data_IF_738364389317
#
_entry.id   IF_738364389317
#
_cell.length_a   1.000
_cell.length_b   1.000
_cell.length_c   1.000
_cell.angle_alpha   90.00
_cell.angle_beta   90.00
_cell.angle_gamma   90.00
#
_symmetry.space_group_name_H-M   'P 1'
#
loop_
_entity.id
_entity.type
_entity.pdbx_description
1 polymer ?
#
# COMPACT_ATOMS: atom_id res chain seq x y z
N UNK A 1 22.10 2.30 17.98
CA UNK A 1 21.80 2.91 17.10
C UNK A 1 21.97 3.23 15.51
N UNK A 2 23.09 3.07 14.90
CA UNK A 2 23.21 3.27 13.46
C UNK A 2 22.89 1.91 12.32
N UNK A 3 22.67 0.78 13.12
CA UNK A 3 22.33 -0.41 12.65
C UNK A 3 20.57 -0.50 12.35
N UNK A 4 20.04 0.15 13.54
CA UNK A 4 18.56 0.15 13.94
C UNK A 4 18.24 1.27 12.72
N UNK A 5 18.53 2.22 12.74
CA UNK A 5 18.41 3.81 11.55
C UNK A 5 18.46 2.88 10.19
N UNK A 6 19.29 2.10 10.03
CA UNK A 6 19.58 1.69 8.82
C UNK A 6 18.76 0.54 8.04
N UNK A 7 18.12 -0.28 8.77
CA UNK A 7 17.25 -0.75 8.91
C UNK A 7 15.83 -0.74 9.18
N UNK A 8 15.36 0.44 9.74
CA UNK A 8 14.30 0.95 9.02
C UNK A 8 14.15 1.88 8.35
N UNK A 9 15.13 2.54 8.00
CA UNK A 9 15.05 3.04 6.40
C UNK A 9 15.01 2.36 5.09
N UNK A 10 15.55 0.64 5.42
CA UNK A 10 14.93 -0.23 4.50
C UNK A 10 13.88 -0.86 4.63
N UNK A 11 13.39 -0.66 5.77
CA UNK A 11 11.59 -1.25 5.78
C UNK A 11 11.03 0.13 5.51
N UNK A 12 10.78 1.18 5.57
CA UNK A 12 10.34 2.42 5.06
C UNK A 12 10.64 2.26 3.77
N UNK A 13 11.54 3.03 2.67
CA UNK A 13 11.89 2.32 1.29
C UNK A 13 10.89 0.77 0.68
N UNK A 14 11.00 0.22 1.59
CA UNK A 14 10.27 -1.20 1.03
C UNK A 14 8.77 -1.20 1.04
N UNK A 15 8.22 -0.60 1.88
CA UNK A 15 7.00 -0.10 2.54
C UNK A 15 6.58 0.77 1.40
N UNK A 16 7.22 1.84 0.92
CA UNK A 16 7.14 2.74 -0.02
C UNK A 16 6.78 2.13 -1.84
N UNK A 17 7.61 0.90 -2.32
CA UNK A 17 6.98 0.24 -3.23
C UNK A 17 5.90 -0.32 -3.20
N UNK A 18 5.48 -0.77 -1.66
CA UNK A 18 4.56 -1.75 -1.34
C UNK A 18 3.27 -1.21 -1.95
N UNK A 19 3.69 0.10 -1.42
CA UNK A 19 1.82 0.40 -1.44
C UNK A 19 1.97 1.36 -3.25
N UNK A 20 3.00 1.78 -4.00
CA UNK A 20 2.91 2.34 -4.77
C UNK A 20 2.01 0.90 -5.89
N UNK A 21 2.55 -0.16 -5.87
CA UNK A 21 3.04 -1.61 -6.53
C UNK A 21 0.76 -1.62 -6.24
N UNK A 22 0.77 -1.57 -4.53
CA UNK A 22 -0.75 -1.93 -4.50
C UNK A 22 -1.80 -0.71 -4.59
N UNK A 23 -1.57 0.32 -5.17
CA UNK A 23 -2.36 1.35 -5.70
C UNK A 23 -2.25 1.58 -7.01
N UNK A 24 -1.27 1.03 -7.61
CA UNK A 24 -1.49 0.38 -9.47
C UNK A 24 -2.06 -0.01 -9.43
N UNK A 25 -2.06 -1.35 -8.68
CA UNK A 25 -3.26 -2.51 -8.84
C UNK A 25 -4.97 -2.27 -8.55
N UNK A 26 -5.12 -0.92 -7.54
CA UNK A 26 -6.15 -0.38 -7.24
C UNK A 26 -6.85 0.35 -8.37
N UNK A 27 -5.91 0.92 -9.15
CA UNK A 27 -5.65 1.83 -10.63
C UNK A 27 -6.37 0.95 -11.47
N UNK A 28 -6.05 -0.39 -11.81
CA UNK A 28 -6.17 -1.00 -12.64
C UNK A 28 -7.32 -1.83 -12.23
N UNK A 29 -7.57 -2.37 -11.04
CA UNK A 29 -9.22 -2.88 -10.60
C UNK A 29 -10.36 -1.54 -11.18
N UNK A 30 -10.05 -0.71 -10.51
CA UNK A 30 -11.02 0.47 -10.66
C UNK A 30 -11.20 0.94 -12.15
N UNK A 31 -10.09 0.64 -13.30
CA UNK A 31 -10.61 0.88 -14.66
C UNK A 31 -11.24 -0.24 -15.34
N UNK A 32 -11.41 -1.88 -14.44
CA UNK A 32 -11.90 -2.61 -15.08
C UNK A 32 -13.29 -2.37 -14.36
N UNK A 33 -13.64 -2.28 -13.40
CA UNK A 33 -14.86 -2.01 -12.61
C UNK A 33 -15.70 -0.48 -13.65
N UNK A 34 -15.35 0.62 -13.85
CA UNK A 34 -15.44 1.48 -14.55
C UNK A 34 -15.95 0.83 -16.31
N UNK A 35 -15.42 -0.30 -16.82
CA UNK A 35 -15.68 -0.22 -17.76
C UNK A 35 -17.44 -1.25 -18.18
N UNK A 36 -18.02 -0.62 -18.70
CA UNK A 36 -19.56 -1.04 -18.64
C UNK A 36 -19.99 -2.40 -19.30
N UNK A 37 -18.98 -3.19 -20.06
CA UNK A 37 -18.88 -4.55 -20.59
C UNK A 37 -18.65 -5.59 -19.06
N UNK A 38 -18.03 -4.70 -18.66
CA UNK A 38 -18.10 -5.85 -17.25
C UNK A 38 -19.12 -6.41 -16.11
N UNK A 39 -20.28 -5.48 -16.69
CA UNK A 39 -21.79 -5.78 -16.23
C UNK A 39 -22.13 -7.22 -16.82
N UNK A 40 -22.18 -7.51 -18.03
CA UNK A 40 -22.65 -8.80 -18.67
C UNK A 40 -22.21 -10.00 -18.07
N UNK A 41 -21.07 -9.90 -17.28
CA UNK A 41 -20.75 -11.14 -16.13
C UNK A 41 -20.56 -11.00 -15.13
N UNK A 42 -21.71 -10.53 -14.11
CA UNK A 42 -21.79 -10.47 -12.89
C UNK A 42 -21.12 -11.46 -11.81
N UNK A 43 -20.62 -12.42 -12.55
CA UNK A 43 -19.63 -13.16 -10.96
C UNK A 43 -18.44 -12.53 -11.30
N UNK A 44 -17.71 -11.97 -12.62
CA UNK A 44 -16.83 -11.38 -12.92
C UNK A 44 -16.83 -9.77 -11.70
N UNK A 45 -18.15 -9.51 -12.12
CA UNK A 45 -18.02 -7.84 -11.16
C UNK A 45 -17.75 -8.43 -9.72
N UNK A 46 -18.43 -9.26 -8.79
CA UNK A 46 -18.11 -9.69 -7.55
C UNK A 46 -16.53 -9.93 -7.64
N UNK A 47 -16.14 -10.66 -8.22
CA UNK A 47 -14.55 -11.07 -8.03
C UNK A 47 -13.45 -9.74 -7.97
N UNK A 48 -14.09 -8.78 -9.00
CA UNK A 48 -13.11 -7.76 -9.22
C UNK A 48 -13.57 -6.85 -8.15
N UNK A 49 -14.72 -6.59 -7.25
CA UNK A 49 -15.00 -5.50 -6.61
C UNK A 49 -14.89 -6.42 -5.28
N UNK A 50 -14.36 -7.53 -5.01
CA UNK A 50 -14.01 -8.34 -3.72
C UNK A 50 -12.19 -7.87 -4.09
N UNK A 51 -12.04 -8.29 -5.06
CA UNK A 51 -10.41 -7.90 -5.07
C UNK A 51 -10.33 -6.26 -4.88
N UNK A 52 -11.13 -5.33 -5.45
CA UNK A 52 -10.48 -3.42 -5.53
C UNK A 52 -10.71 -3.27 -4.11
N UNK A 53 -11.89 -4.14 -3.14
CA UNK A 53 -11.80 -3.65 -1.71
C UNK A 53 -10.85 -4.43 -0.86
N UNK A 54 -10.14 -5.68 -1.28
CA UNK A 54 -9.41 -6.30 -0.41
C UNK A 54 -7.56 -5.54 -0.67
N UNK A 55 -7.18 -4.84 -2.01
CA UNK A 55 -6.32 -3.95 -2.45
C UNK A 55 -6.39 -2.41 -1.80
N UNK A 56 -7.54 -1.97 -1.76
CA UNK A 56 -8.07 -0.89 -0.76
C UNK A 56 -7.75 -0.98 0.76
N UNK A 57 -7.52 -2.06 1.31
CA UNK A 57 -7.52 -2.25 2.62
C UNK A 57 -5.79 -2.80 2.74
N UNK A 58 -5.48 -3.48 1.86
CA UNK A 58 -4.05 -3.58 2.04
C UNK A 58 -3.52 -2.33 1.95
N UNK A 59 -3.84 -1.39 0.97
CA UNK A 59 -2.94 -0.09 0.70
C UNK A 59 -3.07 0.71 2.28
N UNK A 60 -4.37 1.08 2.80
CA UNK A 60 -4.23 1.09 3.97
C UNK A 60 -3.80 0.69 4.95
N UNK A 61 -3.37 -0.15 5.48
CA UNK A 61 -2.55 -1.32 6.35
C UNK A 61 -0.73 -0.86 5.73
N UNK A 62 -0.46 -1.14 5.08
CA UNK A 62 1.08 -0.54 4.59
C UNK A 62 1.18 0.59 5.02
N UNK A 63 0.02 2.02 4.67
CA UNK A 63 0.53 2.93 5.02
C UNK A 63 0.04 3.31 6.15
N UNK A 64 -0.29 2.67 6.90
CA UNK A 64 0.02 2.70 9.05
C UNK A 64 1.06 2.45 9.31
N UNK A 65 1.21 1.36 8.85
CA UNK A 65 3.34 0.85 8.88
C UNK A 65 4.08 1.60 8.43
N UNK A 66 3.70 2.26 7.26
CA UNK A 66 4.72 3.27 6.85
C UNK A 66 4.87 4.63 7.78
N UNK A 67 3.78 4.74 7.95
CA UNK A 67 3.76 6.08 9.15
C UNK A 67 4.48 5.92 10.31
N UNK A 68 3.96 4.88 10.63
CA UNK A 68 5.03 4.10 11.81
C UNK A 68 6.12 4.45 12.09
N UNK A 69 6.65 3.46 11.17
CA UNK A 69 8.52 3.40 10.53
C UNK A 69 8.65 4.53 10.08
N UNK A 70 8.28 5.56 9.57
CA UNK A 70 8.62 6.78 9.26
C UNK A 70 8.85 7.72 10.49
N UNK A 71 8.15 7.25 11.37
CA UNK A 71 7.63 8.17 12.79
C UNK A 71 9.30 7.45 13.73
N UNK A 72 9.27 7.00 13.97
CA UNK A 72 10.19 5.92 14.53
C UNK A 72 11.45 6.22 14.19
N UNK A 73 11.65 6.56 12.67
CA UNK A 73 13.18 6.63 11.98
C UNK A 73 13.25 7.89 12.25
N UNK A 74 12.09 9.06 12.09
CA UNK A 74 12.83 10.39 12.16
C UNK A 74 13.00 10.65 13.90
N UNK A 75 12.26 9.96 15.11
CA UNK A 75 13.06 10.25 16.50
C UNK A 75 14.43 9.71 15.94
N UNK A 76 14.39 8.54 15.86
CA UNK A 76 15.78 7.88 15.84
C UNK A 76 16.81 8.85 15.12
N UNK A 77 16.63 9.91 14.58
CA UNK A 77 17.51 10.46 13.40
C UNK A 77 17.95 11.99 14.48
N UNK A 78 16.55 12.57 15.28
CA UNK A 78 16.48 13.51 15.51
C UNK A 78 17.65 13.27 17.06
N UNK A 79 17.44 12.30 18.22
CA UNK A 79 18.15 11.63 19.48
C UNK A 79 19.81 11.78 19.11
N UNK A 80 20.11 11.24 17.54
CA UNK A 80 21.12 11.38 17.32
C UNK A 80 22.18 12.41 16.66
N UNK A 81 21.72 13.85 16.57
CA UNK A 81 21.54 14.82 15.97
C UNK A 81 22.39 15.34 17.43
#
# INVERSE_FOLDING_TARGET
ARQATATLRRTVQRLERDIAETETEIGELEGRLADPSIYEAPELVAELADAHEAAKARAARLLAEWERAAAELEELQTDSA
#
